data_IF_182317952483
#
_entry.id   IF_182317952483
#
_cell.length_a   1.000
_cell.length_b   1.000
_cell.length_c   1.000
_cell.angle_alpha   90.00
_cell.angle_beta   90.00
_cell.angle_gamma   90.00
#
_symmetry.space_group_name_H-M   'P 1'
#
loop_
_entity.id
_entity.type
_entity.pdbx_description
1 polymer ?
#
# COMPACT_ATOMS: atom_id res chain seq x y z
N UNK A 1 -28.35 0.23 -13.52
CA UNK A 1 -26.75 0.55 -13.57
C UNK A 1 -26.13 1.73 -13.71
N UNK A 2 -26.68 2.56 -13.05
CA UNK A 2 -25.58 4.01 -13.47
C UNK A 2 -24.65 3.77 -14.64
N UNK A 3 -23.96 4.72 -15.30
CA UNK A 3 -23.03 4.06 -16.29
C UNK A 3 -21.71 4.28 -15.43
N UNK A 4 -21.84 4.49 -14.58
CA UNK A 4 -19.97 5.24 -13.31
C UNK A 4 -20.04 4.18 -12.67
N UNK A 5 -21.16 3.44 -12.19
CA UNK A 5 -20.63 2.05 -11.57
C UNK A 5 -20.51 0.83 -12.48
N UNK A 6 -20.90 1.00 -13.67
CA UNK A 6 -20.43 -0.18 -14.61
C UNK A 6 -19.10 0.07 -14.96
N UNK A 7 -18.85 0.88 -15.44
CA UNK A 7 -17.58 1.41 -15.93
C UNK A 7 -16.70 0.82 -15.05
N UNK A 8 -16.69 1.29 -13.45
CA UNK A 8 -15.86 1.14 -12.33
C UNK A 8 -16.22 -0.91 -11.99
N UNK A 9 -17.20 -1.31 -12.34
CA UNK A 9 -16.94 -2.78 -12.08
C UNK A 9 -16.73 -3.55 -13.09
N UNK A 10 -16.68 -3.26 -13.83
CA UNK A 10 -15.13 -3.51 -15.19
C UNK A 10 -14.06 -3.52 -14.98
N UNK A 11 -13.81 -2.00 -14.28
CA UNK A 11 -12.51 -2.33 -13.81
C UNK A 11 -12.00 -3.17 -12.54
N UNK A 12 -13.13 -3.14 -11.94
CA UNK A 12 -12.56 -3.82 -10.80
C UNK A 12 -12.38 -5.79 -11.02
N UNK A 13 -13.55 -5.87 -12.22
CA UNK A 13 -13.12 -7.75 -12.52
C UNK A 13 -11.99 -7.51 -13.18
N UNK A 14 -11.64 -6.70 -14.63
CA UNK A 14 -10.46 -6.98 -14.85
C UNK A 14 -9.15 -6.54 -14.35
N UNK A 15 -9.19 -6.26 -13.25
CA UNK A 15 -8.19 -5.91 -12.11
C UNK A 15 -7.94 -7.30 -11.21
N UNK A 16 -9.31 -8.00 -11.24
CA UNK A 16 -9.20 -8.87 -9.82
C UNK A 16 -9.00 -10.39 -10.71
N UNK A 17 -8.90 -10.34 -11.81
CA UNK A 17 -7.95 -11.60 -12.93
C UNK A 17 -6.86 -11.09 -12.94
N UNK A 18 -6.30 -10.33 -12.99
CA UNK A 18 -4.72 -9.79 -13.12
C UNK A 18 -3.81 -9.72 -11.96
N UNK A 19 -4.13 -9.68 -11.28
CA UNK A 19 -3.37 -9.34 -9.85
C UNK A 19 -4.36 -10.24 -8.66
N UNK A 20 -3.06 -11.20 -8.19
CA UNK A 20 -3.80 -12.50 -6.87
C UNK A 20 -4.26 -11.61 -5.98
N UNK A 21 -4.95 -12.18 -4.83
CA UNK A 21 -5.23 -12.10 -3.44
C UNK A 21 -3.94 -11.57 -2.48
N UNK A 22 -4.28 -11.03 -1.87
CA UNK A 22 -3.41 -10.39 -0.74
C UNK A 22 -3.62 -11.30 0.60
N UNK A 23 -2.55 -12.60 1.30
CA UNK A 23 -3.66 -12.86 2.78
C UNK A 23 -2.58 -12.66 3.38
N UNK A 24 -2.41 -13.15 4.83
CA UNK A 24 -1.78 -13.22 5.88
C UNK A 24 -0.41 -14.00 5.99
N UNK A 25 -0.62 -15.35 5.00
CA UNK A 25 -0.10 -16.44 4.72
C UNK A 25 0.96 -15.89 3.95
N UNK A 26 0.63 -15.18 2.41
CA UNK A 26 1.68 -14.67 1.21
C UNK A 26 2.15 -13.96 2.42
N UNK A 27 2.24 -12.85 3.44
CA UNK A 27 2.58 -12.13 3.68
C UNK A 27 4.00 -12.27 4.41
N UNK A 28 3.87 -13.70 5.76
CA UNK A 28 4.26 -14.40 6.99
C UNK A 28 4.76 -15.36 6.19
N UNK A 29 5.37 -15.97 5.35
CA UNK A 29 5.63 -17.04 4.82
C UNK A 29 5.15 -18.19 5.31
N UNK A 30 5.86 -19.62 5.39
CA UNK A 30 5.99 -20.57 5.72
C UNK A 30 6.15 -20.52 7.64
N UNK A 31 7.33 -19.40 7.66
CA UNK A 31 7.53 -19.37 9.12
C UNK A 31 6.56 -18.55 10.07
N UNK A 32 5.57 -17.99 9.46
CA UNK A 32 4.76 -17.53 10.20
C UNK A 32 3.16 -17.82 10.31
N UNK A 33 2.95 -18.79 9.13
CA UNK A 33 1.97 -19.03 8.83
C UNK A 33 1.02 -20.06 10.09
N UNK A 34 2.04 -20.65 10.92
CA UNK A 34 1.30 -21.30 12.03
C UNK A 34 1.57 -20.27 13.60
N UNK A 35 1.80 -19.48 13.47
CA UNK A 35 1.46 -18.02 14.01
C UNK A 35 0.57 -16.97 14.03
N UNK A 36 0.34 -16.50 12.98
CA UNK A 36 -0.50 -15.65 12.48
C UNK A 36 -1.31 -16.32 11.40
N UNK A 37 -2.52 -16.04 12.20
CA UNK A 37 -3.88 -16.18 10.75
C UNK A 37 -4.54 -14.86 10.51
N UNK A 38 -5.34 -15.03 9.01
CA UNK A 38 -5.73 -14.45 8.78
C UNK A 38 -6.82 -14.85 7.99
N UNK A 39 -7.95 -14.28 8.55
CA UNK A 39 -9.83 -14.60 8.39
C UNK A 39 -10.12 -13.83 7.07
N UNK A 40 -9.17 -13.20 6.58
CA UNK A 40 -10.14 -12.48 5.39
C UNK A 40 -8.41 -12.03 4.26
N UNK A 41 -8.75 -12.13 3.36
CA UNK A 41 -7.82 -12.24 1.69
C UNK A 41 -8.32 -10.92 0.99
N UNK A 42 -7.73 -10.05 1.09
CA UNK A 42 -7.63 -8.67 0.96
C UNK A 42 -7.63 -8.86 -1.15
N UNK A 43 -8.57 -8.87 -1.66
CA UNK A 43 -8.69 -9.03 -3.13
C UNK A 43 -7.79 -8.35 -3.80
N UNK A 44 -6.71 -8.57 -5.30
CA UNK A 44 -6.02 -8.28 -6.03
C UNK A 44 -6.05 -6.78 -6.38
N UNK A 45 -6.90 -6.45 -7.10
CA UNK A 45 -7.59 -5.28 -7.02
C UNK A 45 -7.43 -3.90 -6.25
N UNK A 46 -7.23 -4.54 -4.97
CA UNK A 46 -7.07 -3.29 -3.88
C UNK A 46 -5.38 -3.45 -3.71
N UNK A 47 -4.71 -3.60 -4.24
CA UNK A 47 -3.68 -3.32 -3.79
C UNK A 47 -2.40 -2.62 -4.76
N UNK A 48 -1.64 -2.73 -3.84
CA UNK A 48 -0.52 -0.99 -4.92
C UNK A 48 -0.26 -1.44 -6.22
N UNK A 49 0.15 -1.86 -6.28
CA UNK A 49 0.58 -3.53 -7.63
C UNK A 49 -0.55 -2.87 -8.70
N UNK A 50 -2.00 -3.23 -8.24
CA UNK A 50 -3.21 -3.20 -9.18
C UNK A 50 -3.76 -1.69 -9.72
N UNK A 51 -3.10 -0.74 -8.59
CA UNK A 51 -3.54 1.01 -8.60
C UNK A 51 -2.87 1.34 -9.91
N UNK A 52 -1.51 0.54 -9.31
CA UNK A 52 -0.62 1.39 -10.09
C UNK A 52 0.01 0.92 -11.48
N UNK A 53 -0.15 -0.40 -11.57
CA UNK A 53 -0.17 -1.30 -12.84
C UNK A 53 -1.41 -0.87 -14.22
N UNK A 54 -2.69 -0.52 -13.15
CA UNK A 54 -4.24 -1.08 -14.09
C UNK A 54 -4.84 -0.43 -14.02
N UNK A 55 -5.35 0.13 -12.52
CA UNK A 55 -6.62 0.51 -12.21
C UNK A 55 -6.42 2.14 -12.70
N UNK A 56 -5.47 2.86 -11.84
CA UNK A 56 -5.06 4.21 -12.84
C UNK A 56 -5.53 4.45 -13.80
N UNK A 57 -4.50 4.01 -14.36
CA UNK A 57 -4.64 4.23 -16.44
C UNK A 57 -6.02 3.76 -16.74
N UNK A 58 -6.46 2.82 -15.70
CA UNK A 58 -8.24 2.16 -17.16
C UNK A 58 -9.24 3.43 -16.48
N UNK A 59 -9.14 3.80 -15.08
CA UNK A 59 -9.78 4.64 -14.31
C UNK A 59 -9.63 6.30 -15.58
N UNK A 60 -8.00 6.60 -15.25
CA UNK A 60 -8.03 7.76 -16.83
C UNK A 60 -8.75 7.47 -18.34
N UNK A 61 -8.69 6.32 -18.77
CA UNK A 61 -9.04 6.13 -19.79
C UNK A 61 -10.59 5.93 -20.12
N UNK A 62 -11.43 4.79 -18.82
CA UNK A 62 -12.72 5.95 -19.02
C UNK A 62 -13.48 6.99 -18.96
N UNK A 63 -12.67 7.77 -17.85
CA UNK A 63 -13.03 9.07 -18.39
C UNK A 63 -12.66 10.30 -19.45
N UNK A 64 -11.96 9.63 -20.04
CA UNK A 64 -11.70 10.29 -21.62
C UNK A 64 -12.13 9.53 -22.64
N UNK A 65 -12.35 8.20 -22.16
CA UNK A 65 -12.57 7.41 -23.65
C UNK A 65 -14.56 7.92 -24.33
N UNK A 66 -15.41 8.35 -23.78
CA UNK A 66 -16.76 8.97 -24.09
C UNK A 66 -16.16 10.66 -24.28
N UNK A 67 -14.78 11.18 -24.47
CA UNK A 67 -14.79 12.59 -25.47
C UNK A 67 -14.40 11.95 -27.21
N UNK A 68 -15.01 10.83 -27.01
CA UNK A 68 -14.01 10.18 -28.54
C UNK A 68 -15.43 9.26 -29.01
N UNK A 69 -16.31 9.08 -28.43
CA UNK A 69 -17.44 8.57 -28.90
C UNK A 69 -18.91 9.58 -29.32
N UNK A 70 -18.11 11.00 -28.60
CA UNK A 70 -19.05 12.30 -29.17
C UNK A 70 -19.01 12.56 -30.14
N UNK A 71 -18.23 12.13 -31.14
CA UNK A 71 -17.74 12.43 -32.45
C UNK A 71 -17.66 11.84 -33.65
N UNK A 72 -18.20 10.05 -33.24
CA UNK A 72 -18.48 9.69 -34.63
C UNK A 72 -19.94 9.48 -34.74
N UNK A 73 -20.43 9.72 -36.40
CA UNK A 73 -22.28 9.96 -35.96
C UNK A 73 -22.73 8.76 -36.02
N UNK A 74 -24.12 8.86 -35.63
CA UNK A 74 -24.98 8.27 -35.58
C UNK A 74 -25.34 6.53 -34.29
N UNK A 75 -25.70 6.18 -34.04
CA UNK A 75 -26.47 5.16 -33.30
C UNK A 75 -25.31 4.28 -32.81
N UNK A 76 -25.09 4.12 -31.40
CA UNK A 76 -25.69 2.63 -30.74
C UNK A 76 -24.76 3.31 -29.28
N UNK A 77 -24.45 4.30 -29.16
CA UNK A 77 -23.85 4.43 -27.67
C UNK A 77 -24.53 5.28 -26.38
N UNK A 78 -25.77 5.42 -26.64
CA UNK A 78 -26.72 5.72 -25.34
C UNK A 78 -26.87 4.85 -24.12
N UNK A 79 -25.96 3.98 -23.97
CA UNK A 79 -26.03 3.13 -22.79
C UNK A 79 -24.97 3.45 -22.03
N UNK A 80 -23.66 4.22 -22.32
CA UNK A 80 -22.42 4.33 -21.61
C UNK A 80 -21.87 5.74 -21.02
N UNK A 81 -22.89 6.66 -21.49
CA UNK A 81 -22.59 7.91 -21.23
C UNK A 81 -22.27 8.24 -20.03
N UNK A 82 -20.77 8.34 -19.51
CA UNK A 82 -20.57 9.25 -18.56
C UNK A 82 -20.55 10.96 -18.85
N UNK A 83 -20.96 11.50 -19.92
CA UNK A 83 -20.64 13.24 -19.86
C UNK A 83 -22.30 13.11 -19.53
N UNK A 84 -23.31 12.88 -19.00
CA UNK A 84 -24.70 13.65 -18.49
C UNK A 84 -24.07 13.24 -17.07
N UNK A 85 -23.14 12.62 -16.11
CA UNK A 85 -22.54 12.63 -15.21
C UNK A 85 -21.83 13.72 -14.41
N UNK A 86 -20.94 14.35 -15.68
CA UNK A 86 -19.85 15.69 -15.01
C UNK A 86 -18.99 15.62 -16.33
N UNK A 87 -18.08 16.69 -16.14
CA UNK A 87 -16.77 16.64 -16.78
C UNK A 87 -15.84 15.08 -16.48
N UNK A 88 -15.23 15.10 -17.84
CA UNK A 88 -13.90 13.85 -17.43
C UNK A 88 -13.35 14.13 -16.19
N UNK A 89 -12.96 15.31 -15.69
CA UNK A 89 -12.42 15.16 -14.75
C UNK A 89 -12.96 15.01 -13.44
N UNK A 90 -14.01 15.12 -13.38
CA UNK A 90 -15.27 14.99 -12.23
C UNK A 90 -15.80 13.37 -12.29
N UNK A 91 -15.76 12.84 -13.58
CA UNK A 91 -15.87 11.79 -13.64
C UNK A 91 -14.36 11.18 -13.04
N UNK A 92 -13.34 11.29 -13.52
CA UNK A 92 -12.16 10.83 -12.91
C UNK A 92 -12.36 10.68 -11.51
N UNK A 93 -12.21 11.78 -11.08
CA UNK A 93 -12.39 12.09 -9.29
C UNK A 93 -13.16 11.26 -8.49
N UNK A 94 -14.40 11.42 -8.97
CA UNK A 94 -15.41 10.38 -8.25
C UNK A 94 -15.05 8.94 -8.69
N UNK A 95 -14.76 8.55 -9.52
CA UNK A 95 -14.12 6.92 -9.88
C UNK A 95 -12.57 6.69 -8.74
N UNK A 96 -12.01 7.40 -8.98
CA UNK A 96 -10.75 7.54 -8.17
C UNK A 96 -11.21 7.55 -6.67
N UNK A 97 -12.52 8.16 -5.88
CA UNK A 97 -12.56 8.56 -4.70
C UNK A 97 -13.50 7.45 -4.24
N UNK A 98 -13.94 6.88 -5.21
CA UNK A 98 -15.15 5.47 -5.03
C UNK A 98 -13.99 4.10 -4.62
N UNK A 99 -12.92 3.81 -5.67
CA UNK A 99 -11.61 3.25 -5.14
C UNK A 99 -11.21 3.15 -4.03
N UNK A 100 -10.79 4.11 -3.96
CA UNK A 100 -9.66 4.50 -2.44
C UNK A 100 -10.75 4.53 -1.26
N UNK A 101 -11.98 4.66 -1.48
CA UNK A 101 -12.99 4.17 -0.54
C UNK A 101 -13.17 3.23 -0.03
N UNK A 102 -13.05 1.88 -1.31
CA UNK A 102 -13.24 1.11 -0.88
C UNK A 102 -11.78 0.21 -0.51
N UNK A 103 -10.94 1.24 -0.87
CA UNK A 103 -9.32 0.13 -0.94
C UNK A 103 -9.19 0.12 0.58
N UNK A 104 -9.49 1.11 1.39
CA UNK A 104 -9.29 1.28 3.39
C UNK A 104 -10.51 0.34 3.77
N UNK A 105 -11.32 0.37 3.03
CA UNK A 105 -12.19 -0.74 3.79
C UNK A 105 -11.67 -1.98 3.54
N UNK A 106 -11.22 -2.59 2.64
CA UNK A 106 -10.72 -3.73 2.57
C UNK A 106 -9.16 -4.21 3.04
N UNK A 107 -8.51 -3.03 3.23
CA UNK A 107 -7.71 -2.95 4.62
C UNK A 107 -7.57 -2.97 5.43
N UNK A 108 -8.96 -2.48 5.96
CA UNK A 108 -9.31 -2.35 7.13
C UNK A 108 -9.82 -3.73 7.72
N UNK A 109 -10.62 -4.39 7.05
CA UNK A 109 -11.36 -5.96 7.28
C UNK A 109 -9.82 -6.98 7.34
N UNK A 110 -9.38 -6.63 6.63
CA UNK A 110 -7.73 -7.03 6.76
C UNK A 110 -7.38 -7.52 7.71
N UNK A 111 -6.89 -6.23 8.27
CA UNK A 111 -6.35 -5.95 9.43
C UNK A 111 -7.07 -6.28 10.90
N UNK A 112 -8.46 -6.33 10.97
CA UNK A 112 -9.20 -6.79 11.60
C UNK A 112 -9.32 -8.16 11.68
N UNK A 113 -9.56 -8.97 11.04
CA UNK A 113 -8.71 -10.30 10.85
C UNK A 113 -7.46 -11.22 10.52
N UNK A 114 -6.46 -10.36 10.94
CA UNK A 114 -4.89 -10.45 12.05
C UNK A 114 -5.50 -11.26 13.35
N UNK A 115 -5.16 -12.34 13.77
CA UNK A 115 -4.95 -12.84 14.77
C UNK A 115 -4.19 -13.54 15.11
N UNK A 116 -3.43 -13.88 16.27
CA UNK A 116 -2.60 -14.82 16.96
C UNK A 116 -3.09 -15.86 16.70
N UNK A 117 -2.34 -17.46 16.54
CA UNK A 117 -3.10 -18.24 16.87
C UNK A 117 -2.70 -18.83 18.02
N UNK A 118 -3.50 -19.55 18.60
CA UNK A 118 -3.81 -19.99 20.10
C UNK A 118 -2.88 -21.00 20.25
N UNK A 119 -1.85 -21.14 21.19
CA UNK A 119 -0.63 -22.25 21.44
C UNK A 119 -1.06 -23.37 22.50
N UNK A 120 -1.12 -24.61 21.72
CA UNK A 120 -1.54 -25.61 22.46
C UNK A 120 -0.79 -26.76 23.13
N UNK A 121 0.44 -25.67 23.44
CA UNK A 121 1.82 -26.29 24.63
C UNK A 121 2.44 -25.04 25.00
N UNK A 122 3.26 -25.54 26.07
CA UNK A 122 3.99 -24.47 26.72
C UNK A 122 5.44 -24.33 25.84
N UNK A 123 5.76 -25.56 25.37
CA UNK A 123 7.07 -24.98 23.86
C UNK A 123 6.75 -24.58 23.04
N UNK A 124 5.85 -24.55 22.34
CA UNK A 124 4.96 -24.10 21.66
C UNK A 124 4.89 -22.54 21.81
N UNK A 125 4.27 -22.57 22.99
CA UNK A 125 4.36 -20.49 23.09
C UNK A 125 5.50 -19.51 23.43
N UNK A 126 6.73 -20.80 24.08
CA UNK A 126 7.88 -20.01 24.05
C UNK A 126 8.27 -19.80 22.57
N UNK A 127 8.64 -21.00 21.92
CA UNK A 127 9.10 -20.54 20.46
C UNK A 127 8.19 -19.65 19.43
N UNK A 128 6.93 -19.64 20.07
CA UNK A 128 6.01 -18.81 18.73
C UNK A 128 6.07 -17.29 19.39
N UNK A 129 6.63 -17.35 20.82
CA UNK A 129 6.59 -15.68 21.58
C UNK A 129 7.85 -15.62 20.91
N UNK A 130 9.04 -16.28 21.18
CA UNK A 130 10.53 -15.63 20.61
C UNK A 130 10.66 -15.36 18.83
N UNK A 131 9.40 -16.12 17.79
CA UNK A 131 9.72 -15.54 17.11
C UNK A 131 8.81 -14.24 16.81
N UNK A 132 7.57 -14.33 17.56
CA UNK A 132 6.91 -12.73 17.40
C UNK A 132 7.62 -11.42 17.88
N UNK A 133 8.35 -12.03 18.99
CA UNK A 133 9.14 -10.60 19.35
C UNK A 133 10.67 -10.35 19.00
N UNK A 134 11.05 -11.90 17.66
CA UNK A 134 11.86 -11.07 16.71
C UNK A 134 12.26 -10.37 16.29
N UNK A 135 13.49 -9.04 16.49
CA UNK A 135 13.44 -7.82 16.02
C UNK A 135 13.07 -7.81 14.17
N UNK A 136 13.74 -8.83 13.89
CA UNK A 136 14.04 -9.30 12.04
C UNK A 136 12.92 -9.83 11.23
N UNK A 137 12.64 -10.84 12.17
CA UNK A 137 11.34 -12.24 11.87
C UNK A 137 10.31 -11.91 11.74
N UNK A 138 10.05 -10.80 12.80
CA UNK A 138 8.48 -11.41 13.18
C UNK A 138 7.93 -10.92 12.39
N UNK A 139 6.85 -12.29 12.51
CA UNK A 139 5.46 -12.32 11.59
C UNK A 139 4.70 -11.27 11.85
N UNK A 140 4.25 -10.44 13.18
CA UNK A 140 3.52 -9.69 13.31
C UNK A 140 3.87 -8.44 12.73
N UNK A 141 5.37 -8.05 12.53
CA UNK A 141 6.14 -6.62 12.06
C UNK A 141 6.13 -7.08 10.54
N UNK A 142 5.82 -7.71 9.58
CA UNK A 142 5.82 -8.19 8.30
C UNK A 142 4.52 -7.82 7.97
N UNK A 143 3.25 -8.37 8.82
CA UNK A 143 2.01 -7.99 8.08
C UNK A 143 1.73 -6.63 8.22
N UNK A 144 2.21 -5.94 9.58
CA UNK A 144 2.35 -4.33 9.74
C UNK A 144 3.07 -3.34 9.03
N UNK A 145 4.06 -3.65 8.31
CA UNK A 145 5.09 -3.01 7.33
C UNK A 145 3.96 -3.20 6.07
N UNK A 146 3.78 -4.97 5.73
CA UNK A 146 2.89 -4.81 4.25
C UNK A 146 1.77 -3.69 4.40
N UNK A 147 1.06 -3.77 5.52
CA UNK A 147 0.02 -3.00 5.57
C UNK A 147 0.07 -1.53 5.58
N UNK A 148 1.15 -1.14 5.79
CA UNK A 148 1.62 0.31 6.24
C UNK A 148 1.94 0.40 4.38
N UNK A 149 3.27 -0.26 4.03
CA UNK A 149 3.27 -0.10 2.72
C UNK A 149 2.07 0.12 1.78
N UNK A 150 1.34 -0.92 1.66
CA UNK A 150 -0.10 -0.52 1.08
C UNK A 150 -1.06 0.43 1.33
N UNK A 151 -0.62 0.99 2.36
CA UNK A 151 -1.57 1.83 2.69
C UNK A 151 -1.33 3.89 2.65
N UNK A 152 0.30 3.67 2.74
CA UNK A 152 0.77 4.82 2.88
C UNK A 152 1.10 5.84 1.49
N UNK A 153 0.46 5.05 0.16
CA UNK A 153 0.54 5.60 -1.24
C UNK A 153 -0.11 7.03 -1.70
N UNK A 154 -1.08 6.99 -0.47
CA UNK A 154 -2.15 8.17 -0.78
C UNK A 154 -1.97 9.25 -0.16
N UNK A 155 -0.38 9.44 0.59
CA UNK A 155 -0.25 10.69 1.26
C UNK A 155 0.39 11.79 0.14
N UNK A 156 -0.48 12.90 0.21
CA UNK A 156 0.74 13.60 -0.68
C UNK A 156 1.25 14.43 -0.24
N UNK A 157 1.91 14.54 1.25
CA UNK A 157 2.84 15.38 2.03
C UNK A 157 4.15 14.34 2.12
N UNK A 158 3.98 13.07 2.12
CA UNK A 158 5.00 11.90 1.62
C UNK A 158 5.47 12.09 0.80
N UNK A 159 4.12 12.46 -0.73
CA UNK A 159 4.89 12.34 -1.96
C UNK A 159 5.64 13.89 -2.12
N UNK A 160 5.46 14.78 -1.57
CA UNK A 160 6.31 15.84 -2.02
C UNK A 160 7.71 16.21 -1.24
N UNK A 161 7.57 15.22 -0.09
CA UNK A 161 9.18 15.13 1.05
C UNK A 161 9.76 13.66 0.43
N UNK A 162 8.91 12.93 -0.37
CA UNK A 162 9.51 11.88 -1.02
C UNK A 162 9.95 12.53 -2.18
N UNK A 163 9.19 13.30 -3.01
CA UNK A 163 9.76 13.67 -4.86
C UNK A 163 11.20 14.33 -4.86
N UNK A 164 11.31 14.74 -3.85
CA UNK A 164 12.94 15.69 -3.48
C UNK A 164 13.87 14.05 -3.53
N UNK A 165 13.78 13.42 -3.38
CA UNK A 165 14.54 11.92 -2.71
C UNK A 165 14.49 10.88 -3.72
N UNK A 166 13.16 10.94 -3.94
CA UNK A 166 12.57 9.83 -4.74
C UNK A 166 12.46 10.08 -6.70
N UNK A 167 12.36 11.42 -7.20
CA UNK A 167 12.84 12.13 -8.52
C UNK A 167 14.34 11.22 -8.86
N UNK A 168 15.37 11.01 -8.00
CA UNK A 168 16.80 10.68 -7.72
C UNK A 168 16.84 9.17 -8.15
N UNK A 169 16.16 8.55 -6.59
CA UNK A 169 15.74 7.18 -6.23
C UNK A 169 15.22 6.30 -7.19
N UNK A 170 14.07 6.46 -7.75
CA UNK A 170 13.20 5.91 -8.46
C UNK A 170 13.55 5.47 -9.82
N UNK A 171 13.92 5.85 -10.37
CA UNK A 171 14.84 6.25 -12.08
C UNK A 171 16.54 5.49 -12.00
N UNK A 172 17.14 5.65 -10.16
CA UNK A 172 18.10 4.54 -10.23
C UNK A 172 17.84 3.05 -9.74
N UNK A 173 16.51 3.05 -9.13
CA UNK A 173 16.31 1.49 -9.09
C UNK A 173 15.22 1.27 -10.56
N UNK A 174 14.75 1.67 -11.49
CA UNK A 174 14.51 1.59 -12.45
C UNK A 174 15.44 1.23 -13.15
N UNK A 175 16.92 2.13 -13.60
CA UNK A 175 17.77 1.40 -14.54
C UNK A 175 18.63 0.15 -13.37
N UNK A 176 18.88 -0.01 -12.81
CA UNK A 176 19.12 -1.04 -11.68
C UNK A 176 18.25 -2.49 -11.88
N UNK A 177 16.69 -2.16 -12.43
CA UNK A 177 15.85 -3.85 -12.77
C UNK A 177 16.29 -3.78 -14.55
N UNK A 178 16.72 -3.19 -15.38
CA UNK A 178 17.49 -3.29 -16.73
C UNK A 178 18.78 -3.93 -16.69
N UNK A 179 20.01 -3.33 -15.68
CA UNK A 179 21.32 -3.62 -16.25
C UNK A 179 21.81 -4.42 -14.63
N UNK A 180 21.20 -5.53 -14.95
CA UNK A 180 22.05 -7.07 -14.06
C UNK A 180 23.29 -7.31 -15.53
N UNK A 181 24.45 -6.15 -14.99
CA UNK A 181 25.60 -7.20 -15.18
C UNK A 181 26.10 -5.93 -14.91
N UNK A 182 27.47 -6.16 -14.15
CA UNK A 182 28.40 -4.93 -12.95
C UNK A 182 28.27 -4.39 -12.17
N UNK A 183 28.79 -4.68 -10.65
CA UNK A 183 28.44 -3.88 -9.80
C UNK A 183 29.41 -2.63 -9.39
N UNK A 184 29.44 -1.48 -8.82
CA UNK A 184 30.24 -0.65 -7.82
C UNK A 184 29.16 0.21 -6.71
N UNK A 185 29.60 0.60 -5.89
CA UNK A 185 28.67 0.77 -4.54
C UNK A 185 28.61 2.23 -4.46
N UNK A 186 27.86 2.74 -4.35
CA UNK A 186 27.87 4.12 -3.03
C UNK A 186 27.16 3.69 -1.88
N UNK A 187 27.80 4.52 -0.84
CA UNK A 187 27.23 4.56 0.74
C UNK A 187 26.50 5.56 0.96
N UNK A 188 25.62 6.03 1.31
CA UNK A 188 25.22 7.56 1.82
C UNK A 188 24.40 7.02 3.47
N UNK A 189 25.21 7.47 4.73
CA UNK A 189 25.19 7.86 5.67
C UNK A 189 24.24 9.71 6.05
N UNK A 190 23.14 9.56 6.56
CA UNK A 190 21.91 10.71 6.79
C UNK A 190 21.82 10.46 8.22
N UNK A 191 22.19 11.67 9.32
CA UNK A 191 22.00 11.59 10.28
C UNK A 191 20.98 12.91 10.32
N UNK A 192 19.68 12.36 11.70
CA UNK A 192 18.66 13.27 11.41
C UNK A 192 18.06 13.26 13.23
N UNK A 193 18.96 13.53 14.15
CA UNK A 193 17.97 14.54 15.41
C UNK A 193 17.11 15.56 15.11
N UNK A 194 16.01 15.90 16.24
CA UNK A 194 15.58 16.88 16.49
C UNK A 194 14.27 17.49 15.80
N UNK A 195 13.24 17.20 16.80
CA UNK A 195 12.07 17.87 17.23
C UNK A 195 10.93 17.22 16.63
N UNK A 196 9.73 16.84 17.94
CA UNK A 196 8.00 17.44 17.07
C UNK A 196 7.47 18.83 17.14
N UNK A 197 7.19 19.09 15.80
CA UNK A 197 6.43 19.74 15.56
C UNK A 197 5.17 19.30 14.98
N UNK A 198 4.31 18.36 15.00
CA UNK A 198 3.16 17.83 14.38
C UNK A 198 2.42 18.87 13.90
N UNK A 199 2.48 19.24 12.98
CA UNK A 199 1.93 20.04 11.48
C UNK A 199 0.92 19.08 11.13
N UNK A 200 -0.59 19.56 10.95
CA UNK A 200 -1.64 18.77 10.31
C UNK A 200 -1.12 18.05 9.00
N UNK A 201 -0.51 17.22 8.98
CA UNK A 201 -0.50 16.47 7.89
C UNK A 201 -1.42 16.46 7.07
N UNK A 202 -1.74 16.65 5.77
CA UNK A 202 -3.00 16.54 4.58
C UNK A 202 -3.17 14.94 4.03
N UNK A 203 -3.85 14.28 4.39
CA UNK A 203 -3.91 12.70 4.85
C UNK A 203 -4.87 12.42 3.79
N UNK A 204 -4.60 11.47 2.83
CA UNK A 204 -5.33 11.02 1.69
C UNK A 204 -6.80 9.86 2.65
N UNK A 205 -8.20 9.90 1.90
CA UNK A 205 -8.88 9.41 2.43
C UNK A 205 -8.37 7.76 3.15
N UNK A 206 -7.39 7.30 2.54
CA UNK A 206 -6.83 6.06 3.15
C UNK A 206 -5.99 6.42 4.08
N UNK A 207 -5.19 6.99 4.09
CA UNK A 207 -4.04 7.83 4.94
C UNK A 207 -4.61 8.51 6.57
N UNK A 208 -5.83 8.69 6.20
CA UNK A 208 -6.72 9.23 7.84
C UNK A 208 -7.11 8.17 8.67
N UNK A 209 -7.51 6.89 7.76
CA UNK A 209 -8.04 5.73 8.67
C UNK A 209 -6.78 5.12 9.47
N UNK A 210 -5.38 5.00 8.67
CA UNK A 210 -4.65 4.34 9.14
C UNK A 210 -3.41 5.36 9.38
N UNK A 211 -3.70 6.32 9.83
CA UNK A 211 -2.64 7.00 10.49
C UNK A 211 -2.31 6.59 11.84
N UNK A 212 -3.00 6.06 12.64
CA UNK A 212 -2.76 5.20 13.95
C UNK A 212 -1.52 3.95 13.55
N UNK A 213 -1.51 3.64 12.18
CA UNK A 213 -0.68 2.31 11.77
C UNK A 213 0.68 3.32 11.68
N UNK A 214 0.70 4.08 11.42
CA UNK A 214 2.13 5.30 10.89
C UNK A 214 2.53 5.59 12.72
N UNK A 215 2.33 5.88 13.35
CA UNK A 215 2.55 6.07 14.70
C UNK A 215 3.05 4.56 15.17
N UNK A 216 2.83 3.62 15.23
CA UNK A 216 2.70 1.98 15.62
C UNK A 216 4.47 1.87 14.75
N UNK A 217 4.33 2.42 13.34
CA UNK A 217 5.88 1.62 13.12
C UNK A 217 7.07 2.63 13.14
N UNK A 218 6.64 4.08 13.10
CA UNK A 218 7.71 5.06 13.09
C UNK A 218 8.42 5.27 14.78
N UNK A 219 7.61 4.81 15.58
CA UNK A 219 7.86 4.67 16.85
C UNK A 219 8.87 3.34 17.16
N UNK A 220 8.77 2.48 16.24
CA UNK A 220 9.18 1.15 16.75
C UNK A 220 10.98 1.13 16.09
N UNK A 221 10.63 2.00 15.11
CA UNK A 221 12.04 1.75 14.02
C UNK A 221 13.08 2.79 15.09
N UNK A 222 12.87 3.98 15.50
CA UNK A 222 13.33 5.05 16.16
C UNK A 222 14.15 3.92 17.92
N UNK A 223 12.69 3.66 18.28
CA UNK A 223 13.67 2.55 19.20
C UNK A 223 14.21 0.97 19.17
N UNK A 224 14.29 1.05 17.98
CA UNK A 224 15.23 0.27 17.49
C UNK A 224 16.96 0.54 17.22
N UNK A 225 16.98 1.78 16.61
CA UNK A 225 18.09 2.75 16.07
C UNK A 225 18.86 2.86 17.92
N UNK A 226 18.20 3.84 18.58
CA UNK A 226 18.07 3.52 20.09
C UNK A 226 19.02 2.73 21.20
N UNK A 227 18.84 1.61 20.87
CA UNK A 227 19.99 -0.02 21.04
C UNK A 227 21.23 -0.06 20.45
N UNK A 228 20.95 0.43 19.06
CA UNK A 228 22.24 0.54 18.57
C UNK A 228 23.55 1.32 19.06
N UNK A 229 23.01 2.39 19.61
CA UNK A 229 24.31 3.38 19.89
C UNK A 229 24.81 3.31 21.03
N UNK A 230 24.29 2.51 22.32
CA UNK A 230 24.55 2.14 23.28
C UNK A 230 26.04 1.54 23.58
N UNK A 231 25.84 0.47 22.99
CA UNK A 231 27.05 -0.55 22.64
C UNK A 231 28.54 -0.26 22.96
N UNK A 232 28.67 1.02 22.18
CA UNK A 232 30.20 1.60 21.59
C UNK A 232 31.07 2.15 22.64
N UNK A 233 30.58 2.44 23.55
CA UNK A 233 31.11 3.46 24.68
C UNK A 233 31.35 2.46 26.69
N UNK A 234 32.50 1.33 26.09
CA UNK A 234 33.62 1.19 26.67
C UNK A 234 34.26 0.35 26.37
N UNK A 235 35.51 0.93 25.95
CA UNK A 235 37.21 0.82 25.78
C UNK A 235 37.91 1.89 25.86
N UNK A 236 38.35 2.23 26.86
CA UNK A 236 39.47 3.36 27.53
C UNK A 236 40.38 2.41 28.44
#
# INVERSE_FOLDING_TARGET
MPARERAYAEIKARASTRYAPMTVARIVGDTGAGLVAGSYAVPGTFTKEAWLGYVQPAIKEAANKELQTKDWVLNVAARDDLTLEGSPEQIQKALVTMYKTEYAREWQRFMQGVAIQDFSSFDQAVTGMNLLGDPTNSPIRKVLDTAYEQTSWDNPSMFNAGLKQAKSGVLGWFKQLFARQTPSQVNVTLDVGGNADAGAIPMGPVGKEFSGLARVVVMRDDKSRIRATRGRVRAS
#
